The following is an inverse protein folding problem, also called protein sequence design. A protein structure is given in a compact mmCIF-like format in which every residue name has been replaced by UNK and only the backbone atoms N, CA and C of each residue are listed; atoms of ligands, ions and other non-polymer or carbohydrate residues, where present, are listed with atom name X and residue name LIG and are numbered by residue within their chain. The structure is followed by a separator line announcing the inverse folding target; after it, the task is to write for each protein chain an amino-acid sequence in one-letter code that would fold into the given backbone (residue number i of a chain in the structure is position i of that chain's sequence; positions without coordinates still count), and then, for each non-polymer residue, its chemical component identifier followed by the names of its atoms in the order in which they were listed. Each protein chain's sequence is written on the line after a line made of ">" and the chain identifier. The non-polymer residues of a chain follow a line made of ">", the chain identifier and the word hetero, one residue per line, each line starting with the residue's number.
data_IF_696168847251
#
_entry.id   IF_696168847251
#
_cell.length_a   1.000
_cell.length_b   1.000
_cell.length_c   1.000
_cell.angle_alpha   90.00
_cell.angle_beta   90.00
_cell.angle_gamma   90.00
#
_symmetry.space_group_name_H-M   'P 1'
#
loop_
_entity.id
_entity.type
_entity.pdbx_description
1 polymer ?
#
# COMPACT_ATOMS: atom_id res chain seq x y z
N UNK A 1 -14.90 2.02 26.77
CA UNK A 1 -15.35 3.24 27.03
C UNK A 1 -14.78 4.11 26.00
N UNK A 2 -15.72 4.46 24.88
CA UNK A 2 -15.15 4.48 23.65
C UNK A 2 -15.26 5.86 23.37
N UNK A 3 -15.89 6.13 23.39
CA UNK A 3 -15.19 8.16 23.66
C UNK A 3 -14.14 8.45 23.01
N UNK A 4 -14.79 9.16 21.86
CA UNK A 4 -13.62 10.05 20.54
C UNK A 4 -13.53 8.93 20.00
N UNK A 5 -13.66 7.21 19.63
CA UNK A 5 -13.60 6.74 18.21
C UNK A 5 -14.28 6.98 17.16
N UNK A 6 -14.06 6.27 16.09
CA UNK A 6 -14.36 6.94 14.89
C UNK A 6 -15.21 5.76 15.02
N UNK A 7 -16.37 5.90 14.00
CA UNK A 7 -17.24 4.86 13.47
C UNK A 7 -17.17 3.50 13.11
N UNK A 8 -17.85 2.68 13.43
CA UNK A 8 -17.53 1.28 12.44
C UNK A 8 -17.40 1.21 11.22
N UNK A 9 -16.09 1.36 10.34
CA UNK A 9 -16.45 0.85 9.14
C UNK A 9 -17.55 -0.25 8.31
N UNK A 10 -18.26 0.06 8.00
CA UNK A 10 -19.54 -1.18 7.47
C UNK A 10 -19.53 -2.48 6.34
N UNK A 11 -17.67 -2.65 6.39
CA UNK A 11 -17.43 -3.30 5.69
C UNK A 11 -16.13 -3.84 5.72
N UNK A 12 -15.58 -5.19 5.30
CA UNK A 12 -14.04 -5.52 6.14
C UNK A 12 -13.12 -4.83 5.58
N UNK A 13 -11.74 -3.84 6.26
CA UNK A 13 -11.22 -2.64 5.39
C UNK A 13 -10.13 -3.53 5.05
N UNK A 14 -9.19 -3.06 4.48
CA UNK A 14 -8.30 -3.70 3.20
C UNK A 14 -6.74 -2.50 3.28
N UNK A 15 -6.98 -1.58 3.14
CA UNK A 15 -6.55 -0.65 3.38
C UNK A 15 -6.83 0.80 3.28
N UNK A 16 -6.11 1.82 4.08
CA UNK A 16 -6.65 3.07 4.82
C UNK A 16 -5.74 4.17 4.00
N UNK A 17 -6.37 5.35 3.34
CA UNK A 17 -5.09 6.19 2.52
C UNK A 17 -5.69 7.58 3.20
N UNK A 18 -4.36 8.50 3.68
CA UNK A 18 -4.59 9.60 4.36
C UNK A 18 -4.32 10.45 2.90
N UNK A 19 -5.00 11.48 2.96
CA UNK A 19 -4.54 12.70 2.08
C UNK A 19 -5.60 14.18 2.42
N UNK A 20 -5.17 14.79 1.98
CA UNK A 20 -5.14 16.70 2.48
C UNK A 20 -6.56 16.69 2.95
N UNK A 21 -7.70 16.10 2.60
CA UNK A 21 -9.25 16.50 2.81
C UNK A 21 -9.92 15.22 3.94
N UNK A 22 -9.07 14.66 4.15
CA UNK A 22 -9.58 13.39 4.92
C UNK A 22 -8.90 11.54 4.85
N UNK A 23 -9.78 10.83 4.73
CA UNK A 23 -9.56 9.44 4.22
C UNK A 23 -10.06 8.82 3.30
N UNK A 24 -9.32 7.99 2.95
CA UNK A 24 -10.31 7.01 1.97
C UNK A 24 -10.27 5.38 2.38
N UNK A 25 -11.08 4.91 3.33
CA UNK A 25 -11.14 3.40 3.74
C UNK A 25 -11.64 2.49 2.56
N UNK A 26 -10.37 1.81 1.59
CA UNK A 26 -11.23 0.45 0.53
C UNK A 26 -11.30 -0.94 1.41
N UNK A 27 -12.48 -1.41 0.92
CA UNK A 27 -12.65 -2.60 1.10
C UNK A 27 -11.90 -4.12 0.57
N UNK A 28 -12.40 -5.02 0.85
CA UNK A 28 -12.21 -6.15 0.41
C UNK A 28 -12.63 -6.91 -0.35
N UNK A 29 -13.53 -6.00 -0.80
CA UNK A 29 -14.28 -6.65 -2.14
C UNK A 29 -14.44 -5.67 -3.03
N UNK A 30 -13.62 -4.29 -2.82
CA UNK A 30 -14.18 -3.03 -3.49
C UNK A 30 -14.44 -2.05 -3.22
N UNK A 31 -15.06 -2.04 -1.72
CA UNK A 31 -16.11 -0.88 -1.27
C UNK A 31 -14.59 0.36 -0.81
N UNK A 32 -15.66 1.29 -1.36
CA UNK A 32 -15.01 2.73 -0.85
C UNK A 32 -15.72 3.37 -0.27
N UNK A 33 -15.23 4.02 0.88
CA UNK A 33 -15.68 5.53 2.13
C UNK A 33 -15.01 6.04 2.40
N UNK A 34 -15.14 7.46 2.60
CA UNK A 34 -14.70 8.38 2.79
C UNK A 34 -15.02 8.69 4.16
N UNK A 35 -14.12 9.25 4.32
CA UNK A 35 -14.03 10.14 6.31
C UNK A 35 -13.33 11.63 5.87
N UNK A 36 -13.94 12.41 6.70
CA UNK A 36 -12.94 13.30 6.96
C UNK A 36 -12.16 13.43 7.60
N UNK A 37 -11.35 14.98 8.06
CA UNK A 37 -10.45 14.96 9.41
C UNK A 37 -10.65 14.58 10.86
N UNK A 38 -11.80 14.61 11.00
CA UNK A 38 -12.25 14.45 12.20
C UNK A 38 -13.02 12.61 12.63
N UNK A 39 -12.34 12.33 11.20
CA UNK A 39 -12.39 10.67 11.23
C UNK A 39 -14.13 10.08 10.86
N UNK A 40 -15.10 10.95 10.86
CA UNK A 40 -16.40 10.94 10.37
C UNK A 40 -16.47 10.78 9.07
N UNK A 41 -17.91 9.67 9.00
CA UNK A 41 -18.30 9.36 7.75
C UNK A 41 -19.07 10.22 6.79
N UNK A 42 -18.37 10.75 5.40
CA UNK A 42 -19.00 11.42 4.69
C UNK A 42 -19.90 11.34 3.73
N UNK A 43 -19.85 10.26 3.24
CA UNK A 43 -21.09 9.40 2.65
C UNK A 43 -21.46 7.84 3.12
N UNK A 44 -22.48 7.17 2.22
CA UNK A 44 -22.40 6.07 2.86
C UNK A 44 -21.49 4.87 1.50
N UNK A 45 -21.22 4.44 1.62
CA UNK A 45 -19.99 3.13 1.37
C UNK A 45 -20.58 2.91 -0.37
N UNK A 46 -19.87 2.92 -1.06
CA UNK A 46 -19.83 2.37 -2.28
C UNK A 46 -18.95 1.67 -3.08
N UNK A 47 -19.47 0.67 -3.79
CA UNK A 47 -18.57 -0.17 -4.38
C UNK A 47 -18.51 0.19 -6.00
N UNK A 48 -17.46 0.93 -6.57
CA UNK A 48 -17.15 1.54 -8.06
C UNK A 48 -16.79 0.36 -8.96
N UNK A 49 -15.94 -0.65 -8.41
CA UNK A 49 -15.96 -1.83 -9.37
C UNK A 49 -16.06 -3.34 -8.10
N UNK A 50 -16.79 -4.33 -8.49
CA UNK A 50 -16.96 -5.52 -7.53
C UNK A 50 -15.42 -6.73 -7.41
N UNK A 51 -14.59 -6.12 -7.39
CA UNK A 51 -13.13 -6.69 -7.38
C UNK A 51 -12.33 -6.00 -6.83
N UNK A 52 -11.25 -6.86 -5.44
CA UNK A 52 -10.65 -6.45 -4.96
C UNK A 52 -9.44 -5.39 -5.29
N UNK A 53 -9.21 -4.26 -4.86
CA UNK A 53 -8.25 -3.30 -5.35
C UNK A 53 -6.85 -3.89 -4.45
N UNK A 54 -6.01 -4.26 -5.29
CA UNK A 54 -4.65 -4.85 -4.94
C UNK A 54 -4.22 -4.06 -4.76
N UNK A 55 -3.85 -2.50 -5.36
CA UNK A 55 -2.59 -1.61 -4.95
C UNK A 55 -3.46 -0.60 -5.04
N UNK A 56 -3.30 0.67 -4.25
CA UNK A 56 -3.71 1.97 -4.05
C UNK A 56 -3.04 3.51 -3.72
N UNK A 57 -2.83 3.91 -4.64
CA UNK A 57 -1.95 4.82 -3.92
C UNK A 57 -2.48 6.74 -4.51
N UNK A 58 -2.02 7.70 -4.12
CA UNK A 58 -2.55 9.01 -4.18
C UNK A 58 -1.62 10.01 -4.28
N UNK A 59 -1.85 10.98 -5.39
CA UNK A 59 -1.15 11.99 -5.19
C UNK A 59 -2.25 13.50 -5.58
N UNK A 60 -2.30 14.35 -4.84
CA UNK A 60 -3.37 15.21 -4.59
C UNK A 60 -4.41 14.81 -4.14
N UNK A 61 -5.76 15.40 -5.38
CA UNK A 61 -6.70 14.62 -5.58
C UNK A 61 -7.13 13.59 -6.07
N UNK A 62 -6.08 13.31 -6.51
CA UNK A 62 -6.09 11.83 -7.36
C UNK A 62 -6.03 10.27 -6.72
N UNK A 63 -6.81 9.40 -6.76
CA UNK A 63 -6.71 8.17 -6.32
C UNK A 63 -6.21 7.37 -7.56
N UNK A 64 -5.02 6.34 -7.85
CA UNK A 64 -4.43 5.42 -8.33
C UNK A 64 -4.85 3.99 -8.05
N UNK A 65 -5.36 3.08 -8.17
CA UNK A 65 -5.33 1.96 -8.08
C UNK A 65 -5.90 0.87 -8.76
N UNK A 66 -5.20 -0.71 -8.87
CA UNK A 66 -5.55 -1.33 -9.63
C UNK A 66 -6.58 -2.52 -8.72
N UNK A 67 -7.51 -2.70 -9.79
CA UNK A 67 -8.78 -3.99 -9.01
C UNK A 67 -7.77 -5.07 -9.96
N UNK A 68 -8.54 -6.72 -9.38
CA UNK A 68 -7.78 -8.15 -9.59
C UNK A 68 -9.31 -8.74 -9.27
N UNK A 69 -9.41 -9.39 -9.87
CA UNK A 69 -10.46 -10.59 -9.62
C UNK A 69 -9.66 -11.68 -10.58
N UNK A 70 -9.38 -13.11 -9.80
CA UNK A 70 -9.02 -14.10 -10.01
C UNK A 70 -9.37 -15.35 -10.76
N UNK A 71 -10.60 -15.19 -10.04
CA UNK A 71 -12.07 -16.25 -10.43
C UNK A 71 -12.44 -16.18 -11.81
N UNK A 72 -12.52 -14.72 -12.00
CA UNK A 72 -12.66 -13.83 -12.96
C UNK A 72 -11.89 -13.43 -14.54
N UNK A 73 -10.74 -13.63 -14.02
CA UNK A 73 -9.25 -13.55 -14.67
C UNK A 73 -9.15 -11.87 -15.24
N UNK A 74 -9.76 -11.06 -14.42
CA UNK A 74 -10.03 -9.62 -14.78
C UNK A 74 -9.07 -8.80 -14.01
N UNK A 75 -8.36 -7.73 -14.65
CA UNK A 75 -7.61 -6.91 -13.81
C UNK A 75 -8.08 -5.64 -14.65
N UNK A 76 -7.55 -4.51 -13.49
CA UNK A 76 -8.34 -3.15 -13.89
C UNK A 76 -7.04 -1.97 -13.62
N UNK A 77 -6.66 -1.16 -14.07
CA UNK A 77 -5.95 0.54 -13.29
C UNK A 77 -6.93 1.19 -13.68
N UNK A 78 -7.07 2.03 -13.03
CA UNK A 78 -7.76 3.61 -13.19
C UNK A 78 -7.22 4.84 -12.28
N UNK A 79 -7.48 5.95 -12.71
CA UNK A 79 -7.51 7.22 -11.50
C UNK A 79 -8.52 8.04 -11.14
N UNK A 80 -9.17 7.96 -9.83
CA UNK A 80 -10.41 8.41 -9.30
C UNK A 80 -9.86 9.60 -8.72
N UNK A 81 -11.41 10.77 -8.74
CA UNK A 81 -11.09 11.53 -7.96
C UNK A 81 -11.87 11.41 -6.17
N UNK A 82 -10.65 12.06 -5.22
CA UNK A 82 -10.69 11.70 -3.95
C UNK A 82 -11.76 12.55 -3.23
N UNK A 83 -11.92 13.45 -4.12
CA UNK A 83 -13.02 14.61 -3.31
C UNK A 83 -14.67 14.92 -3.81
N UNK A 84 -14.87 13.38 -4.93
CA UNK A 84 -15.87 12.66 -5.05
C UNK A 84 -16.52 11.74 -4.28
N UNK A 85 -17.80 11.75 -4.41
CA UNK A 85 -18.42 11.18 -3.71
C UNK A 85 -18.18 9.41 -4.87
N UNK A 86 -17.79 8.14 -3.93
CA UNK A 86 -17.90 6.88 -4.28
C UNK A 86 -19.01 6.73 -5.28
N UNK A 87 -19.49 6.45 -6.55
CA UNK A 87 -20.22 5.59 -7.03
C UNK A 87 -20.41 4.31 -7.01
N UNK A 88 -21.95 3.77 -7.10
CA UNK A 88 -22.10 2.46 -7.16
C UNK A 88 -21.94 1.94 -8.70
N UNK A 89 -20.95 0.74 -8.66
CA UNK A 89 -20.35 0.09 -9.97
C UNK A 89 -21.22 -0.70 -10.55
N UNK A 90 -20.92 -1.35 -11.55
CA UNK A 90 -21.47 -3.03 -11.82
C UNK A 90 -21.51 -3.88 -10.65
N UNK A 91 -22.67 -4.70 -11.08
CA UNK A 91 -22.62 -6.02 -9.86
C UNK A 91 -21.87 -6.91 -10.69
N UNK A 92 -20.97 -7.71 -9.85
CA UNK A 92 -20.02 -8.80 -9.54
C UNK A 92 -20.59 -9.98 -10.97
N UNK A 93 -21.90 -10.10 -10.65
CA UNK A 93 -22.61 -11.33 -11.44
C UNK A 93 -22.69 -10.55 -13.09
N UNK A 94 -23.27 -9.57 -13.10
CA UNK A 94 -23.08 -8.55 -14.77
C UNK A 94 -21.51 -9.22 -15.11
N UNK A 95 -20.77 -8.86 -14.72
CA UNK A 95 -19.21 -9.33 -15.12
C UNK A 95 -18.98 -10.61 -15.46
N UNK A 96 -19.54 -11.30 -14.69
CA UNK A 96 -19.71 -13.07 -15.01
C UNK A 96 -20.15 -13.33 -16.12
N UNK A 97 -21.51 -12.88 -16.39
CA UNK A 97 -22.36 -13.02 -17.24
C UNK A 97 -22.02 -12.40 -18.78
N UNK A 98 -21.20 -11.48 -19.17
CA UNK A 98 -20.56 -10.57 -20.09
C UNK A 98 -20.75 -11.21 -21.35
N UNK A 99 -20.11 -13.02 -21.30
CA UNK A 99 -19.69 -13.33 -22.38
C UNK A 99 -18.66 -12.83 -23.42
N UNK A 100 -17.37 -12.72 -22.39
CA UNK A 100 -16.34 -12.09 -23.18
C UNK A 100 -16.30 -10.52 -23.32
N UNK A 101 -16.88 -9.83 -22.86
CA UNK A 101 -17.46 -8.34 -23.12
C UNK A 101 -17.31 -7.60 -22.44
N UNK A 102 -16.38 -8.42 -20.72
CA UNK A 102 -16.01 -7.94 -19.55
C UNK A 102 -14.70 -6.83 -19.60
N UNK A 103 -14.72 -6.60 -20.81
CA UNK A 103 -13.28 -5.64 -21.04
C UNK A 103 -14.25 -4.03 -21.11
N UNK A 104 -15.41 -4.13 -21.01
CA UNK A 104 -16.17 -3.28 -21.57
C UNK A 104 -16.80 -2.54 -19.83
N UNK A 105 -16.55 -3.40 -19.38
CA UNK A 105 -16.70 -2.87 -17.41
C UNK A 105 -15.36 -2.15 -17.25
N UNK A 106 -15.37 -0.96 -16.68
CA UNK A 106 -14.68 0.04 -16.02
C UNK A 106 -15.18 0.29 -14.53
N UNK A 107 -14.74 0.67 -13.77
CA UNK A 107 -14.59 0.82 -12.29
C UNK A 107 -15.74 2.69 -12.48
N UNK A 108 -16.62 2.82 -11.33
CA UNK A 108 -17.62 3.63 -11.78
C UNK A 108 -16.61 4.95 -11.24
N UNK A 109 -17.05 6.06 -11.43
CA UNK A 109 -15.66 7.51 -11.51
C UNK A 109 -14.64 7.04 -11.45
N UNK A 110 -14.28 6.49 -12.18
CA UNK A 110 -12.94 7.04 -12.87
C UNK A 110 -13.03 8.31 -14.20
N UNK A 111 -11.71 9.17 -14.01
CA UNK A 111 -11.12 9.71 -14.98
C UNK A 111 -10.74 8.86 -16.21
N UNK A 112 -10.26 8.32 -16.30
CA UNK A 112 -9.85 6.71 -16.74
C UNK A 112 -9.94 5.67 -16.13
N UNK A 113 -9.76 4.42 -17.25
CA UNK A 113 -9.31 3.19 -16.87
C UNK A 113 -9.18 2.54 -17.96
N UNK A 114 -8.20 1.26 -17.57
CA UNK A 114 -7.29 0.33 -18.54
C UNK A 114 -7.54 -0.44 -18.39
N UNK A 115 -7.95 -1.64 -19.23
CA UNK A 115 -7.63 -3.24 -18.84
C UNK A 115 -6.53 -3.80 -18.80
N UNK A 116 -6.02 -4.58 -17.90
CA UNK A 116 -5.14 -4.70 -17.90
C UNK A 116 -4.87 -6.24 -18.09
N UNK A 117 -3.90 -7.09 -18.79
CA UNK A 117 -3.60 -8.66 -19.50
C UNK A 117 -2.78 -9.35 -18.83
N UNK A 118 -2.01 -8.47 -17.20
CA UNK A 118 -1.36 -8.90 -16.13
C UNK A 118 -1.87 -8.75 -14.79
N UNK A 119 -1.19 -9.45 -13.85
CA UNK A 119 -1.41 -9.28 -12.28
C UNK A 119 -0.26 -7.82 -12.32
N UNK A 120 -0.97 -6.74 -11.23
CA UNK A 120 -0.35 -5.20 -11.38
C UNK A 120 0.33 -6.17 -10.17
N UNK A 121 1.92 -6.15 -9.92
CA UNK A 121 2.71 -6.91 -8.70
C UNK A 121 2.74 -4.97 -8.01
N UNK A 122 3.47 -3.90 -8.19
CA UNK A 122 3.25 -2.85 -7.50
C UNK A 122 2.99 -1.69 -8.31
N UNK A 123 2.74 -0.62 -7.73
CA UNK A 123 2.51 0.76 -7.87
C UNK A 123 3.29 1.81 -6.95
N UNK A 124 3.21 2.92 -7.48
CA UNK A 124 4.01 4.07 -6.76
C UNK A 124 3.56 4.98 -7.81
N UNK A 125 3.23 6.29 -7.29
CA UNK A 125 3.44 7.69 -7.76
C UNK A 125 3.52 9.01 -6.89
N UNK A 126 4.02 9.23 -7.73
CA UNK A 126 4.06 11.28 -7.39
C UNK A 126 4.05 11.68 -8.41
N UNK A 127 4.21 13.23 -7.67
CA UNK A 127 3.69 14.24 -8.82
C UNK A 127 3.91 14.64 -9.96
N UNK A 128 5.39 13.68 -10.61
CA UNK A 128 5.29 13.36 -12.00
C UNK A 128 5.45 12.46 -13.01
N UNK A 129 4.35 11.29 -12.15
CA UNK A 129 4.60 9.66 -13.02
C UNK A 129 4.03 8.78 -11.92
N UNK A 130 3.24 8.29 -12.39
CA UNK A 130 2.74 6.79 -11.70
C UNK A 130 3.71 5.51 -12.54
N UNK A 131 4.16 4.83 -11.79
CA UNK A 131 5.09 3.83 -12.12
C UNK A 131 4.46 2.05 -11.94
N UNK A 132 3.84 1.59 -12.47
CA UNK A 132 3.91 -0.04 -12.10
C UNK A 132 5.13 -1.23 -12.63
N UNK A 133 4.44 -2.18 -12.11
CA UNK A 133 4.51 -3.49 -12.72
C UNK A 133 3.57 -4.06 -13.06
N UNK A 134 3.68 -5.19 -14.33
CA UNK A 134 3.05 -5.88 -14.57
C UNK A 134 3.87 -7.50 -14.69
N UNK A 135 3.34 -8.48 -14.06
CA UNK A 135 3.30 -9.63 -14.04
C UNK A 135 4.00 -10.25 -15.32
N UNK A 136 5.49 -10.67 -15.54
CA UNK A 136 5.93 -11.21 -16.70
C UNK A 136 5.64 -10.05 -18.05
N UNK A 137 5.60 -9.00 -17.52
CA UNK A 137 5.24 -7.70 -18.89
C UNK A 137 6.28 -6.55 -18.70
N UNK A 138 6.90 -6.49 -17.87
CA UNK A 138 8.05 -5.28 -17.19
C UNK A 138 7.05 -4.07 -16.49
N UNK A 139 8.11 -3.15 -16.86
CA UNK A 139 7.55 -1.65 -16.02
C UNK A 139 7.29 -0.51 -17.08
N UNK A 140 6.21 -0.02 -16.32
CA UNK A 140 5.32 1.00 -17.53
C UNK A 140 5.93 2.40 -16.43
N UNK A 141 6.18 3.42 -17.09
CA UNK A 141 5.51 4.78 -16.61
C UNK A 141 4.32 5.38 -17.19
N UNK A 142 3.44 6.27 -16.53
CA UNK A 142 2.23 7.23 -17.05
C UNK A 142 2.77 8.22 -16.37
N UNK A 143 1.92 9.13 -17.11
CA UNK A 143 1.69 10.49 -16.96
C UNK A 143 0.30 10.33 -16.07
N UNK A 144 -0.08 11.29 -14.85
CA UNK A 144 -1.17 11.16 -14.14
C UNK A 144 -2.59 11.26 -15.27
N UNK A 145 -2.99 11.51 -16.63
CA UNK A 145 -3.59 10.98 -17.61
C UNK A 145 -3.76 9.95 -18.33
N UNK A 146 -2.30 8.94 -17.92
CA UNK A 146 -2.54 7.51 -18.31
C UNK A 146 -1.95 7.71 -19.33
N UNK A 147 -1.20 8.60 -20.66
CA UNK A 147 0.10 8.78 -21.42
C UNK A 147 1.05 8.11 -20.60
N UNK A 148 1.61 7.06 -22.16
CA UNK A 148 2.79 6.57 -21.74
C UNK A 148 3.68 7.90 -21.57
N UNK A 149 4.60 6.87 -20.61
CA UNK A 149 6.12 8.18 -20.56
C UNK A 149 7.40 7.19 -20.80
N UNK A 150 7.26 6.29 -20.51
CA UNK A 150 8.43 5.07 -20.81
C UNK A 150 7.64 3.63 -20.70
N UNK A 151 8.21 2.44 -21.02
CA UNK A 151 8.14 1.14 -20.82
C UNK A 151 9.37 0.11 -20.92
N UNK A 152 9.40 -0.17 -19.90
CA UNK A 152 10.76 -1.28 -19.84
C UNK A 152 10.42 -2.96 -19.91
N UNK A 153 11.43 -3.75 -20.09
CA UNK A 153 11.13 -5.16 -20.15
C UNK A 153 11.05 -5.43 -18.97
N UNK A 154 10.91 -6.69 -18.43
CA UNK A 154 10.97 -7.63 -17.31
C UNK A 154 12.45 -7.18 -16.78
N UNK A 155 12.40 -6.66 -15.51
CA UNK A 155 13.66 -6.69 -14.84
C UNK A 155 14.35 -7.96 -14.76
N UNK A 156 15.41 -8.19 -14.59
CA UNK A 156 16.48 -9.08 -14.71
C UNK A 156 17.14 -8.67 -13.78
N UNK A 157 17.37 -9.48 -12.70
CA UNK A 157 17.95 -9.90 -11.09
C UNK A 157 19.46 -10.83 -11.61
N UNK A 158 20.56 -10.41 -11.17
CA UNK A 158 22.09 -11.13 -11.06
C UNK A 158 21.93 -12.00 -9.39
N UNK A 159 20.94 -13.15 -9.69
CA UNK A 159 20.75 -14.15 -8.52
C UNK A 159 22.04 -15.29 -9.10
N UNK A 160 22.38 -15.66 -7.67
CA UNK A 160 23.65 -16.66 -7.82
C UNK A 160 22.73 -18.45 -7.98
N UNK A 161 21.85 -18.29 -7.87
CA UNK A 161 20.92 -19.63 -8.26
C UNK A 161 18.94 -18.51 -8.07
N UNK A 162 18.70 -19.16 -9.06
CA UNK A 162 17.25 -18.86 -9.35
C UNK A 162 16.09 -20.09 -8.23
N UNK A 163 15.69 -18.77 -7.52
CA UNK A 163 14.41 -19.53 -6.36
C UNK A 163 13.18 -19.20 -7.15
N UNK A 164 12.15 -20.12 -7.38
CA UNK A 164 10.68 -19.50 -7.53
C UNK A 164 10.48 -18.40 -6.72
N UNK A 165 9.93 -17.45 -7.55
CA UNK A 165 9.06 -16.33 -7.58
C UNK A 165 10.29 -15.12 -6.79
N UNK A 166 11.54 -15.52 -7.01
CA UNK A 166 12.22 -14.35 -5.76
C UNK A 166 12.44 -13.11 -7.11
N UNK A 167 12.38 -13.45 -8.61
CA UNK A 167 12.46 -12.05 -9.61
C UNK A 167 11.05 -11.47 -9.38
N UNK A 168 10.39 -11.41 -8.65
CA UNK A 168 8.73 -10.88 -8.70
C UNK A 168 9.00 -9.29 -8.06
N UNK A 169 8.84 -8.26 -8.61
CA UNK A 169 8.64 -7.36 -8.10
C UNK A 169 8.14 -6.94 -6.70
N UNK A 170 7.84 -6.18 -5.38
CA UNK A 170 7.19 -6.43 -4.50
C UNK A 170 6.99 -5.23 -4.27
N UNK A 171 8.00 -4.01 -4.65
CA UNK A 171 7.47 -2.68 -3.58
C UNK A 171 8.22 -2.00 -5.15
N UNK A 172 7.75 -0.63 -5.40
CA UNK A 172 8.27 0.40 -6.12
C UNK A 172 8.42 1.87 -4.93
N UNK A 173 9.51 2.64 -5.08
CA UNK A 173 9.73 4.01 -4.03
C UNK A 173 10.00 4.82 -5.14
N UNK A 174 9.42 5.88 -5.34
CA UNK A 174 10.06 7.08 -6.05
C UNK A 174 10.90 7.98 -5.65
N UNK A 175 11.98 8.59 -6.01
CA UNK A 175 12.14 9.47 -4.97
C UNK A 175 13.28 10.82 -6.32
N UNK A 176 12.89 11.53 -6.28
CA UNK A 176 12.96 13.12 -7.36
C UNK A 176 13.06 12.29 -8.69
N UNK A 177 14.28 12.12 -9.10
CA UNK A 177 14.48 11.82 -10.07
C UNK A 177 14.72 10.67 -10.72
N UNK A 178 14.84 9.93 -9.76
CA UNK A 178 14.90 8.57 -9.69
C UNK A 178 13.68 7.53 -8.71
N UNK A 179 13.65 5.96 -9.37
CA UNK A 179 12.96 4.95 -8.52
C UNK A 179 13.48 3.80 -7.96
N UNK A 180 13.22 3.27 -6.99
CA UNK A 180 13.89 2.04 -6.54
C UNK A 180 12.47 1.13 -6.56
N UNK A 181 13.26 -0.16 -7.29
CA UNK A 181 12.65 -1.16 -7.46
C UNK A 181 12.90 -2.79 -6.27
N UNK A 182 11.90 -3.21 -5.58
CA UNK A 182 12.72 -4.01 -4.84
C UNK A 182 11.69 -5.75 -5.36
N UNK A 183 12.98 -6.65 -5.40
CA UNK A 183 12.16 -8.12 -5.44
C UNK A 183 12.17 -8.79 -4.32
N UNK A 184 11.60 -9.87 -4.51
CA UNK A 184 11.10 -11.08 -3.20
C UNK A 184 11.92 -11.43 -2.78
N UNK A 185 13.20 -11.71 -3.59
CA UNK A 185 14.47 -11.95 -2.94
C UNK A 185 15.75 -11.33 -2.41
N UNK A 186 15.11 -10.58 -2.14
CA UNK A 186 16.00 -8.79 -1.51
C UNK A 186 16.68 -7.95 -2.35
N UNK A 187 16.91 -8.57 -3.66
CA UNK A 187 17.46 -7.58 -4.74
C UNK A 187 16.47 -6.19 -4.78
N UNK A 188 17.39 -5.31 -4.96
CA UNK A 188 17.08 -3.59 -5.22
C UNK A 188 17.68 -3.46 -6.44
N UNK A 189 16.88 -2.39 -7.61
CA UNK A 189 17.36 -1.78 -8.40
C UNK A 189 17.22 -0.29 -8.57
N UNK A 190 18.42 0.96 -8.58
CA UNK A 190 17.65 1.63 -8.95
C UNK A 190 17.83 2.30 -9.99
N UNK A 191 17.07 3.41 -10.63
CA UNK A 191 16.70 3.56 -12.00
C UNK A 191 16.34 4.85 -12.04
N UNK A 192 16.57 5.31 -13.50
CA UNK A 192 16.15 6.31 -13.62
C UNK A 192 14.53 7.01 -13.63
N UNK A 193 13.90 7.47 -13.09
CA UNK A 193 12.81 7.91 -13.46
C UNK A 193 12.14 8.23 -15.03
N UNK A 194 12.92 9.28 -15.24
CA UNK A 194 12.58 9.84 -16.57
C UNK A 194 12.91 8.36 -18.17
N UNK A 195 13.30 7.97 -17.69
CA UNK A 195 13.70 6.58 -18.74
C UNK A 195 13.34 5.09 -18.21
N UNK A 196 13.27 5.21 -16.92
CA UNK A 196 13.35 3.44 -16.24
C UNK A 196 14.96 2.59 -16.80
N UNK A 197 15.45 2.95 -16.98
CA UNK A 197 16.97 2.67 -16.98
C UNK A 197 17.12 2.74 -15.84
N UNK A 198 18.33 1.27 -15.78
CA UNK A 198 19.26 0.87 -14.54
C UNK A 198 20.35 1.64 -14.15
N UNK A 199 20.39 2.13 -13.27
CA UNK A 199 21.54 3.07 -12.18
C UNK A 199 22.45 1.97 -11.90
N UNK A 200 21.72 1.55 -11.10
CA UNK A 200 22.56 0.21 -9.82
C UNK A 200 21.50 -0.58 -9.52
N UNK A 201 21.89 -1.91 -9.32
CA UNK A 201 21.84 -2.89 -8.31
C UNK A 201 22.64 -3.40 -7.23
N UNK A 202 21.62 -3.37 -6.00
CA UNK A 202 22.35 -4.13 -4.91
C UNK A 202 21.32 -5.40 -4.31
N UNK A 203 21.63 -5.51 -3.59
CA UNK A 203 21.13 -6.36 -2.00
C UNK A 203 20.70 -5.78 -0.79
N UNK A 204 19.49 -5.83 -0.80
CA UNK A 204 18.96 -5.11 0.96
C UNK A 204 19.78 -5.79 2.04
N UNK A 205 20.25 -4.94 2.74
CA UNK A 205 20.63 -5.95 4.39
C UNK A 205 19.47 -6.60 5.13
N UNK A 206 18.61 -6.80 4.36
CA UNK A 206 16.79 -7.25 5.04
C UNK A 206 17.28 -8.89 5.68
N UNK A 207 15.96 -9.42 5.48
CA UNK A 207 15.84 -10.81 6.58
C UNK A 207 16.81 -11.79 5.25
N UNK A 208 16.77 -12.95 5.39
CA UNK A 208 17.43 -13.83 4.37
C UNK A 208 15.93 -14.51 4.06
N UNK A 209 15.07 -14.62 4.60
CA UNK A 209 13.63 -15.18 3.83
C UNK A 209 13.04 -14.39 2.89
N UNK A 210 12.34 -14.69 1.73
CA UNK A 210 11.38 -14.21 0.99
C UNK A 210 11.01 -12.97 1.64
N UNK A 211 10.85 -12.22 0.78
CA UNK A 211 10.34 -10.95 1.30
C UNK A 211 8.96 -10.70 1.19
N UNK A 212 8.13 -9.73 1.67
CA UNK A 212 6.50 -9.90 2.04
C UNK A 212 6.24 -8.27 1.70
N UNK A 213 6.65 -7.25 2.14
CA UNK A 213 6.79 -5.84 2.47
C UNK A 213 8.07 -5.26 2.71
N UNK A 214 7.96 -4.00 1.80
CA UNK A 214 9.24 -2.89 1.73
C UNK A 214 8.21 -1.73 1.77
N UNK A 215 8.21 -1.29 2.75
CA UNK A 215 7.17 0.28 2.88
C UNK A 215 8.90 1.13 3.11
N UNK A 216 8.77 2.33 3.02
CA UNK A 216 10.05 3.32 2.87
C UNK A 216 9.02 4.53 3.76
N UNK A 217 10.19 5.50 4.18
CA UNK A 217 9.83 6.91 4.65
C UNK A 217 11.08 7.50 4.89
N UNK A 218 10.93 8.64 2.86
CA UNK A 218 12.79 9.18 3.30
C UNK A 218 13.66 8.01 3.17
N UNK A 219 14.81 7.98 3.70
CA UNK A 219 16.04 7.03 4.01
C UNK A 219 15.19 5.85 4.79
N UNK A 220 14.76 5.64 5.48
CA UNK A 220 14.45 5.06 6.32
C UNK A 220 13.67 3.60 5.79
N UNK A 221 13.56 2.66 5.47
CA UNK A 221 13.40 1.22 4.87
C UNK A 221 12.64 0.25 6.12
N UNK A 222 11.70 -0.38 5.85
CA UNK A 222 11.19 -1.39 6.24
C UNK A 222 10.72 -2.63 5.82
N UNK A 223 12.15 -3.50 5.99
CA UNK A 223 12.04 -5.28 5.20
C UNK A 223 11.31 -5.97 6.23
N UNK A 224 9.98 -6.56 5.15
CA UNK A 224 9.27 -7.58 5.96
C UNK A 224 9.74 -8.85 4.87
N UNK A 225 9.66 -9.96 5.61
CA UNK A 225 9.60 -11.19 5.61
C UNK A 225 8.16 -11.73 5.26
N UNK A 226 8.02 -13.14 4.43
CA UNK A 226 6.74 -14.01 4.89
C UNK A 226 6.98 -14.97 6.27
N UNK A 227 7.94 -14.63 6.97
CA UNK A 227 8.08 -15.31 7.95
C UNK A 227 8.07 -14.72 9.34
N UNK A 228 7.84 -13.31 9.04
CA UNK A 228 7.50 -12.44 10.47
C UNK A 228 8.94 -11.96 10.97
N UNK A 229 9.82 -12.09 9.95
CA UNK A 229 11.14 -11.33 10.33
C UNK A 229 11.22 -9.94 9.62
N UNK A 230 11.47 -8.97 10.41
CA UNK A 230 11.77 -7.26 10.10
C UNK A 230 13.31 -6.86 9.77
N UNK A 231 13.56 -6.15 9.32
CA UNK A 231 14.73 -4.93 9.03
C UNK A 231 14.54 -3.60 8.88
N UNK A 232 14.73 -3.19 10.06
CA UNK A 232 14.55 -1.67 9.81
C UNK A 232 15.85 -0.72 9.29
N UNK A 233 16.29 -0.22 8.18
CA UNK A 233 17.78 -0.04 7.74
C UNK A 233 17.58 1.79 7.70
N UNK A 234 18.79 2.50 7.44
CA UNK A 234 18.59 3.65 7.19
C UNK A 234 19.81 3.49 6.09
N UNK A 235 19.51 4.24 5.00
CA UNK A 235 20.92 4.07 3.91
C UNK A 235 21.37 2.80 3.55
N UNK A 236 20.38 1.67 3.49
CA UNK A 236 20.66 0.38 3.65
C UNK A 236 21.96 -0.40 4.79
N UNK A 237 22.06 0.72 5.70
CA UNK A 237 22.62 0.06 6.97
C UNK A 237 21.25 -0.30 8.02
N UNK A 238 21.88 -1.24 9.02
CA UNK A 238 20.90 -2.25 9.58
C UNK A 238 20.19 -1.43 11.14
N UNK A 239 19.50 -0.80 11.12
CA UNK A 239 19.07 -0.12 12.72
C UNK A 239 18.60 -0.76 13.62
N UNK A 240 17.84 -2.06 12.77
CA UNK A 240 17.30 -3.08 13.99
C UNK A 240 16.49 -4.59 13.29
N UNK A 241 16.76 -5.19 14.02
CA UNK A 241 15.96 -6.41 13.51
C UNK A 241 15.03 -7.05 14.61
N UNK A 242 13.87 -7.87 14.17
CA UNK A 242 13.14 -8.04 14.99
C UNK A 242 12.36 -9.08 14.23
N UNK A 243 11.95 -10.13 15.29
CA UNK A 243 11.01 -11.66 14.32
C UNK A 243 9.48 -11.01 15.33
N UNK A 244 8.44 -10.70 14.77
CA UNK A 244 7.04 -10.84 14.74
C UNK A 244 6.37 -12.19 15.08
N UNK A 245 4.94 -12.53 15.61
CA UNK A 245 4.89 -13.62 15.64
C UNK A 245 3.45 -14.19 14.41
N UNK A 246 3.88 -13.26 12.87
CA UNK A 246 3.12 -13.37 11.59
C UNK A 246 3.51 -12.07 10.77
N UNK A 247 2.64 -12.37 9.67
CA UNK A 247 3.05 -11.60 8.55
C UNK A 247 2.67 -9.73 9.05
N UNK A 248 3.36 -8.68 8.71
CA UNK A 248 2.68 -7.49 8.45
C UNK A 248 1.63 -6.93 7.71
N UNK A 249 0.62 -6.40 8.25
CA UNK A 249 -0.17 -5.55 7.13
C UNK A 249 -0.07 -4.56 6.62
N UNK A 250 0.17 -3.51 7.50
CA UNK A 250 0.49 -2.49 7.22
C UNK A 250 1.21 -1.70 8.38
N UNK A 251 2.91 -0.83 7.72
CA UNK A 251 3.30 -0.14 8.54
C UNK A 251 3.52 1.51 7.81
N UNK A 252 3.97 2.10 8.95
CA UNK A 252 3.90 3.50 9.02
C UNK A 252 4.35 4.83 9.11
N UNK A 253 5.52 5.18 8.89
CA UNK A 253 6.17 6.39 9.98
C UNK A 253 5.75 7.24 10.85
N UNK A 254 5.68 6.65 12.20
CA UNK A 254 5.34 7.74 13.05
C UNK A 254 6.59 8.83 13.46
N UNK A 255 6.04 10.24 13.31
CA UNK A 255 7.45 11.64 13.37
C UNK A 255 7.19 12.22 14.86
N UNK A 256 6.41 11.43 15.72
CA UNK A 256 6.20 11.74 16.99
C UNK A 256 7.04 10.94 17.70
N UNK A 257 7.19 9.02 17.16
CA UNK A 257 8.70 8.34 18.09
C UNK A 257 9.81 8.12 17.23
N UNK A 258 9.40 8.82 16.01
CA UNK A 258 10.79 8.87 15.15
C UNK A 258 10.93 7.61 14.72
N UNK A 259 10.12 6.43 13.95
CA UNK A 259 9.99 4.77 13.95
C UNK A 259 9.12 4.77 13.65
N UNK A 260 9.15 3.62 13.36
CA UNK A 260 7.43 2.92 12.42
C UNK A 260 6.44 2.65 13.61
N UNK A 261 5.17 2.35 13.25
CA UNK A 261 4.48 1.65 13.85
C UNK A 261 3.94 0.82 12.68
N UNK A 262 3.27 -0.63 13.40
CA UNK A 262 3.22 -1.69 12.50
C UNK A 262 1.85 -2.71 12.80
N UNK A 263 1.27 -2.42 12.53
CA UNK A 263 0.00 -3.50 12.10
C UNK A 263 0.35 -5.04 11.87
N UNK A 264 0.65 -5.92 12.98
CA UNK A 264 1.21 -7.40 12.60
C UNK A 264 -0.28 -8.01 12.88
N UNK A 265 0.24 -9.29 12.76
CA UNK A 265 -0.63 -10.24 13.26
C UNK A 265 -1.61 -10.58 14.70
N UNK A 266 -2.25 -10.11 14.85
CA UNK A 266 -3.16 -9.70 16.02
C UNK A 266 -2.03 -9.04 16.88
N UNK A 267 -1.01 -8.30 16.59
CA UNK A 267 -0.42 -7.36 17.09
C UNK A 267 -0.24 -6.21 16.84
N UNK A 268 0.00 -5.28 17.63
CA UNK A 268 0.44 -3.99 16.76
C UNK A 268 1.66 -3.47 17.57
N UNK A 269 3.03 -3.20 16.93
CA UNK A 269 4.25 -3.03 17.11
C UNK A 269 4.97 -1.84 17.06
N UNK A 270 5.56 -1.16 18.07
CA UNK A 270 6.52 0.31 17.83
C UNK A 270 7.98 -0.19 17.83
N UNK A 271 8.68 0.55 16.88
CA UNK A 271 9.89 0.32 16.53
C UNK A 271 10.59 1.45 16.46
N UNK A 272 11.52 2.05 17.62
CA UNK A 272 12.42 3.60 17.53
C UNK A 272 13.65 3.29 17.45
N UNK A 273 14.46 4.23 17.69
CA UNK A 273 15.70 4.21 18.14
C UNK A 273 16.10 3.78 19.40
N UNK A 274 15.18 4.38 20.14
CA UNK A 274 15.22 3.98 21.87
C UNK A 274 14.43 2.48 22.48
N UNK A 275 13.15 2.15 21.37
CA UNK A 275 12.41 1.08 22.03
C UNK A 275 12.21 0.25 21.41
N UNK A 276 11.64 -0.77 21.27
CA UNK A 276 10.86 -1.65 20.33
C UNK A 276 9.51 -2.45 21.75
N UNK A 277 8.44 -2.41 21.40
CA UNK A 277 7.47 -2.77 21.94
C UNK A 277 6.09 -3.27 21.16
N UNK A 278 5.79 -4.74 21.59
CA UNK A 278 4.73 -5.15 21.00
C UNK A 278 3.03 -5.34 22.14
N UNK A 279 2.69 -5.15 21.51
CA UNK A 279 1.18 -5.31 22.14
C UNK A 279 0.07 -6.71 21.23
N UNK A 280 -0.40 -7.61 22.12
CA UNK A 280 -1.22 -8.26 21.56
C UNK A 280 -2.71 -7.82 21.60
N UNK A 281 -3.06 -8.00 20.29
CA UNK A 281 -4.70 -7.62 19.91
C UNK A 281 -5.42 -8.63 19.32
N UNK A 282 -6.86 -9.08 20.03
CA UNK A 282 -7.81 -9.78 19.96
C UNK A 282 -8.01 -10.13 18.36
N UNK A 283 -8.01 -8.99 17.83
CA UNK A 283 -8.52 -8.70 16.59
C UNK A 283 -7.26 -8.11 15.76
N UNK A 284 -7.01 -8.67 14.25
CA UNK A 284 -6.04 -8.18 13.24
C UNK A 284 -6.64 -6.75 12.92
N UNK A 285 -4.94 -6.23 13.58
CA UNK A 285 -5.25 -4.54 12.39
C UNK A 285 -4.51 -4.48 10.92
N UNK A 286 -5.24 -3.52 10.74
CA UNK A 286 -5.57 -3.44 9.54
C UNK A 286 -4.18 -1.95 9.00
N UNK A 287 -4.74 -0.86 9.74
CA UNK A 287 -3.78 0.14 10.10
C UNK A 287 -3.50 0.92 11.26
N UNK A 288 -2.41 1.74 10.97
CA UNK A 288 -2.87 2.45 12.26
C UNK A 288 -2.12 3.43 11.21
N UNK A 289 -3.20 4.27 12.41
CA UNK A 289 -3.05 5.93 12.11
C UNK A 289 -2.46 6.37 12.99
N UNK A 290 -0.68 7.21 13.28
CA UNK A 290 -0.48 8.61 14.04
C UNK A 290 -1.27 9.27 14.53
N UNK A 291 -1.75 9.70 15.80
CA UNK A 291 -2.37 10.75 16.08
C UNK A 291 -1.55 11.80 17.17
N UNK A 292 -2.02 13.18 17.83
CA UNK A 292 -0.93 13.36 18.79
C UNK A 292 -1.60 12.59 20.26
N UNK A 293 -0.11 12.34 20.71
CA UNK A 293 -0.19 11.69 22.19
C UNK A 293 -0.57 10.11 21.62
N UNK A 294 -0.49 9.67 20.53
CA UNK A 294 -0.45 7.88 20.57
C UNK A 294 -0.77 7.76 18.90
N UNK A 295 -1.72 6.59 18.93
CA UNK A 295 -2.19 6.39 17.16
C UNK A 295 -3.94 5.79 17.90
N UNK A 296 -4.72 5.84 16.86
CA UNK A 296 -5.56 4.85 16.97
C UNK A 296 -5.69 3.45 15.63
N UNK A 297 -5.55 2.69 15.98
CA UNK A 297 -5.73 1.55 15.16
C UNK A 297 -7.02 0.99 14.11
N UNK A 298 -6.95 0.97 12.86
CA UNK A 298 -8.37 0.07 12.66
C UNK A 298 -8.18 -1.42 12.04
N UNK A 299 -8.95 -2.30 12.70
CA UNK A 299 -9.02 -3.71 12.97
C UNK A 299 -9.80 -4.28 11.61
N UNK A 300 -9.85 -5.10 10.71
CA UNK A 300 -9.98 -6.00 9.76
C UNK A 300 -11.46 -5.97 9.94
N UNK A 301 -12.31 -5.85 11.02
CA UNK A 301 -13.75 -6.31 11.30
C UNK A 301 -14.41 -4.64 11.14
N UNK A 302 -13.35 -3.75 10.89
CA UNK A 302 -14.27 -2.32 10.82
C UNK A 302 -14.06 -1.87 11.94
N UNK A 303 -13.69 -2.15 13.34
CA UNK A 303 -13.90 -1.30 14.72
C UNK A 303 -12.46 -0.26 14.70
N UNK A 304 -12.43 0.77 15.86
CA UNK A 304 -11.47 0.96 16.25
C UNK A 304 -10.96 1.00 17.35
N UNK A 305 -9.61 1.30 17.82
CA UNK A 305 -9.19 1.31 19.25
C UNK A 305 -8.20 2.38 19.38
N UNK A 306 -7.66 3.15 20.50
CA UNK A 306 -6.65 3.79 20.73
C UNK A 306 -5.30 2.97 20.72
N UNK A 307 -4.46 3.25 20.45
CA UNK A 307 -3.03 2.33 20.60
C UNK A 307 -2.92 1.87 22.11
N UNK A 308 -1.97 1.06 22.52
CA UNK A 308 -1.57 1.22 23.76
C UNK A 308 -0.51 1.85 23.81
N UNK A 309 0.57 2.28 22.81
CA UNK A 309 1.37 3.01 22.85
C UNK A 309 1.21 4.72 22.63
N UNK A 310 1.43 5.06 23.51
CA UNK A 310 1.43 6.65 23.86
C UNK A 310 2.61 7.18 23.47
N UNK A 311 2.62 8.47 22.44
CA UNK A 311 3.81 8.90 21.70
C UNK A 311 4.40 10.35 22.62
N UNK A 312 5.18 10.78 22.90
CA UNK A 312 5.52 11.42 23.67
C UNK A 312 4.78 12.78 22.93
N UNK A 313 4.20 13.41 23.49
CA UNK A 313 3.10 14.98 23.45
C UNK A 313 4.97 15.65 23.18
N UNK A 314 4.75 16.28 21.45
CA UNK A 314 5.88 17.12 21.73
C UNK A 314 5.40 18.31 22.31
N UNK A 315 6.04 18.52 23.23
CA UNK A 315 6.39 19.74 24.26
C UNK A 315 6.62 21.01 23.43
N UNK A 316 5.74 21.28 22.96
CA UNK A 316 6.02 22.76 21.89
C UNK A 316 4.66 22.89 20.58
N UNK A 317 3.93 23.29 20.76
CA UNK A 317 4.07 24.87 20.56
C UNK A 317 2.80 25.60 21.30
N UNK A 318 3.73 26.62 22.41
CA UNK A 318 2.94 27.83 22.59
C UNK A 318 3.71 29.00 21.50
#
# INVERSE_FOLDING_TARGET
>A
MDEGLPATIPFLPRCFLSHDKGYLVIGMDGEFLRLDDEYQIIEHAATPFPMRVSHAVHVGDYLFATWIDGELMLARMGSMNLNKAPEEGPKRAELRTSNGNASKYHPKGNRWSHVLNAEPLALAANESALVFNLWKRGLYALDHDANELWRQQVPEWNYTKRRPRNEEILAIHLHEDELTITSRGGRAQRRSLSTGEVLEEYILNGPEAPLEHHFRHENQHLICSTQGELCWLEDNTVVQRIQLKGPVQGAIWDSYVRGWRLAGWREEVIISNQKIEQHACQEIPVHIQPVKGGAMILFNNGTWLNSHFESPVAQEEE
#
